data_IF_580662444894
#
_entry.id   IF_580662444894
#
_cell.length_a   1.000
_cell.length_b   1.000
_cell.length_c   1.000
_cell.angle_alpha   90.00
_cell.angle_beta   90.00
_cell.angle_gamma   90.00
#
_symmetry.space_group_name_H-M   'P 1'
#
loop_
_entity.id
_entity.type
_entity.pdbx_description
1 polymer ?
#
# COMPACT_ATOMS: atom_id res chain seq x y z
N UNK A 1 14.90 17.28 -29.98
CA UNK A 1 14.59 15.01 -30.32
C UNK A 1 13.37 15.31 -29.53
N UNK A 2 11.87 15.88 -30.62
CA UNK A 2 10.57 15.51 -30.31
C UNK A 2 9.89 14.78 -31.51
N UNK A 3 9.51 13.52 -31.56
CA UNK A 3 9.15 12.81 -32.69
C UNK A 3 9.21 11.40 -31.96
N UNK A 4 8.32 10.63 -31.31
CA UNK A 4 8.18 8.84 -31.49
C UNK A 4 6.99 8.83 -30.61
N UNK A 5 5.51 9.61 -30.70
CA UNK A 5 4.66 9.23 -30.17
C UNK A 5 3.14 10.10 -30.60
N UNK A 6 3.34 9.26 -32.08
CA UNK A 6 1.91 10.58 -32.88
C UNK A 6 1.56 9.08 -33.71
N UNK A 7 1.54 7.67 -32.98
CA UNK A 7 1.26 6.52 -33.86
C UNK A 7 0.69 5.86 -32.80
N UNK A 8 -0.10 6.38 -31.58
CA UNK A 8 -1.12 5.34 -31.16
C UNK A 8 -2.17 6.27 -31.15
N UNK A 9 -3.17 5.69 -32.20
CA UNK A 9 -4.39 6.15 -31.74
C UNK A 9 -5.42 5.89 -30.46
N UNK A 10 -5.29 6.19 -29.50
CA UNK A 10 -5.89 5.76 -27.94
C UNK A 10 -7.31 5.90 -29.10
N UNK A 11 -8.30 5.52 -28.72
CA UNK A 11 -9.59 5.18 -28.35
C UNK A 11 -9.99 6.00 -27.72
N UNK A 12 -10.79 7.24 -27.68
CA UNK A 12 -11.27 7.89 -26.94
C UNK A 12 -11.83 7.28 -25.56
N UNK A 13 -11.07 7.99 -24.38
CA UNK A 13 -11.30 7.50 -23.06
C UNK A 13 -13.01 7.62 -23.02
N UNK A 14 -13.36 6.12 -22.79
CA UNK A 14 -14.16 5.75 -22.60
C UNK A 14 -14.42 6.21 -21.02
N UNK A 15 -15.69 7.10 -20.67
CA UNK A 15 -15.79 7.90 -18.94
C UNK A 15 -16.55 6.33 -18.40
N UNK A 16 -15.43 5.56 -18.00
CA UNK A 16 -15.88 5.05 -16.92
C UNK A 16 -15.82 4.93 -15.99
N UNK A 17 -18.02 5.14 -15.54
CA UNK A 17 -18.07 5.55 -13.87
C UNK A 17 -18.03 4.26 -13.64
N UNK A 18 -17.11 3.49 -13.29
CA UNK A 18 -17.04 1.99 -12.27
C UNK A 18 -17.60 2.18 -10.88
N UNK A 19 -17.73 3.36 -10.23
CA UNK A 19 -18.48 3.46 -9.00
C UNK A 19 -19.87 2.77 -9.11
N UNK A 20 -19.90 1.56 -8.89
CA UNK A 20 -21.58 1.24 -8.73
C UNK A 20 -22.68 1.47 -7.74
N UNK A 21 -21.75 1.56 -6.54
CA UNK A 21 -22.86 2.19 -5.37
C UNK A 21 -23.11 3.67 -5.66
N UNK A 22 -23.95 3.69 -5.12
CA UNK A 22 -24.71 5.63 -5.13
C UNK A 22 -24.21 5.55 -3.62
N UNK A 23 -23.45 7.37 -3.79
CA UNK A 23 -23.38 7.77 -2.82
C UNK A 23 -24.68 8.32 -1.52
N UNK A 24 -24.34 7.28 -0.54
CA UNK A 24 -25.50 7.67 0.62
C UNK A 24 -24.64 7.06 2.06
N UNK A 25 -25.12 7.54 2.82
CA UNK A 25 -24.58 7.15 4.41
C UNK A 25 -25.14 5.83 4.38
N UNK A 26 -24.13 5.11 4.79
CA UNK A 26 -24.05 3.40 5.15
C UNK A 26 -23.67 3.65 6.42
N UNK A 27 -24.56 2.23 6.88
CA UNK A 27 -24.34 2.01 8.48
C UNK A 27 -23.38 1.19 8.54
N UNK A 28 -22.94 1.06 10.05
CA UNK A 28 -22.21 -0.54 10.43
C UNK A 28 -22.58 -1.45 10.02
N UNK A 29 -24.03 -1.33 10.32
CA UNK A 29 -24.72 -2.89 10.04
C UNK A 29 -24.69 -3.24 8.71
N UNK A 30 -25.13 -2.54 7.67
CA UNK A 30 -25.13 -2.81 5.81
C UNK A 30 -24.03 -2.96 5.80
N UNK A 31 -22.66 -2.79 6.61
CA UNK A 31 -21.30 -3.82 6.50
C UNK A 31 -20.95 -4.93 6.75
N UNK A 32 -21.14 -5.03 7.55
CA UNK A 32 -21.54 -6.34 8.15
C UNK A 32 -22.25 -7.33 7.87
N UNK A 33 -23.57 -7.07 7.25
CA UNK A 33 -24.06 -7.75 6.38
C UNK A 33 -23.81 -7.98 5.26
N UNK A 34 -22.50 -7.25 4.34
CA UNK A 34 -21.79 -7.37 3.67
C UNK A 34 -20.27 -8.24 3.98
N UNK A 35 -20.45 -8.85 4.81
CA UNK A 35 -18.94 -9.51 5.05
C UNK A 35 -17.94 -8.36 5.71
N UNK A 36 -18.26 -7.03 5.74
CA UNK A 36 -17.17 -5.82 6.24
C UNK A 36 -17.32 -5.59 7.15
N UNK A 37 -16.40 -6.00 8.36
CA UNK A 37 -16.24 -5.45 9.79
C UNK A 37 -15.37 -4.35 10.19
N UNK A 38 -15.62 -3.14 10.19
CA UNK A 38 -15.14 -1.64 10.08
C UNK A 38 -14.22 -1.86 11.12
N UNK A 39 -14.29 -2.03 12.22
CA UNK A 39 -13.36 -2.02 13.34
C UNK A 39 -12.21 -2.62 12.96
N UNK A 40 -12.67 -3.90 12.41
CA UNK A 40 -11.08 -4.71 11.93
C UNK A 40 -9.94 -4.01 10.90
N UNK A 41 -11.29 -3.66 10.15
CA UNK A 41 -10.67 -3.08 8.64
C UNK A 41 -9.59 -1.94 8.95
N UNK A 42 -10.22 -0.78 9.86
CA UNK A 42 -9.84 0.77 9.44
C UNK A 42 -8.72 0.56 10.90
N UNK A 43 -7.76 -0.54 11.25
CA UNK A 43 -7.02 -0.38 12.75
C UNK A 43 -6.01 -2.28 11.83
N UNK A 44 -5.54 -1.79 10.86
CA UNK A 44 -4.55 -2.94 10.34
C UNK A 44 -3.26 -3.34 11.63
N UNK A 45 -3.31 -4.51 12.01
CA UNK A 45 -2.30 -4.96 13.09
C UNK A 45 -1.75 -5.85 12.36
N UNK A 46 -0.33 -4.92 12.30
CA UNK A 46 1.30 -6.26 11.88
C UNK A 46 1.68 -7.27 13.10
N UNK A 47 1.15 -8.28 12.64
CA UNK A 47 1.24 -8.92 13.49
C UNK A 47 2.74 -10.01 13.10
N UNK A 48 3.07 -10.60 11.49
CA UNK A 48 3.73 -11.58 10.80
C UNK A 48 5.19 -10.20 10.87
N UNK A 49 5.26 -9.01 11.06
CA UNK A 49 6.25 -8.16 10.71
C UNK A 49 6.52 -7.46 12.39
N UNK A 50 5.96 -7.83 13.57
CA UNK A 50 5.91 -7.71 14.77
C UNK A 50 6.71 -8.89 15.31
N UNK A 51 6.02 -9.68 14.87
CA UNK A 51 7.01 -10.98 15.53
C UNK A 51 8.20 -11.45 15.26
N UNK A 52 8.75 -10.70 13.42
CA UNK A 52 9.71 -11.02 12.69
C UNK A 52 10.64 -10.24 13.77
N UNK A 53 10.28 -8.58 13.97
CA UNK A 53 10.97 -7.83 15.00
C UNK A 53 11.42 -8.06 16.05
N UNK A 54 10.84 -8.33 16.98
CA UNK A 54 10.67 -9.31 18.14
C UNK A 54 12.04 -10.12 18.13
N UNK A 55 12.19 -11.42 17.44
CA UNK A 55 12.84 -12.38 16.97
C UNK A 55 14.18 -11.82 16.53
N UNK A 56 14.07 -10.96 15.55
CA UNK A 56 15.53 -9.97 15.28
C UNK A 56 16.33 -9.27 16.26
N UNK A 57 15.14 -8.62 17.21
CA UNK A 57 16.17 -7.98 18.51
C UNK A 57 16.59 -8.78 19.25
N UNK A 58 15.77 -9.80 19.57
CA UNK A 58 16.21 -11.22 20.37
C UNK A 58 17.87 -11.84 20.13
N UNK A 59 17.48 -11.97 18.49
CA UNK A 59 18.71 -12.34 17.96
C UNK A 59 19.95 -11.44 17.84
N UNK A 60 19.98 -10.35 18.07
CA UNK A 60 20.74 -9.17 18.35
C UNK A 60 20.88 -9.07 19.38
N UNK A 61 20.29 -9.01 20.25
CA UNK A 61 21.13 -9.14 21.46
C UNK A 61 22.27 -10.07 21.82
N UNK A 62 21.47 -11.54 21.52
CA UNK A 62 22.49 -13.01 21.74
C UNK A 62 23.17 -12.40 21.25
N UNK A 63 23.39 -12.35 19.69
CA UNK A 63 24.71 -11.99 18.73
C UNK A 63 25.58 -10.96 19.40
N UNK A 64 25.00 -9.62 19.73
CA UNK A 64 25.86 -8.92 20.46
C UNK A 64 26.41 -9.42 21.46
N UNK A 65 25.88 -9.85 22.36
CA UNK A 65 26.62 -10.46 23.61
C UNK A 65 27.67 -12.07 23.37
N UNK A 66 27.28 -12.77 22.29
CA UNK A 66 28.09 -13.74 21.67
C UNK A 66 29.39 -13.02 21.56
N UNK A 67 29.17 -12.04 20.06
CA UNK A 67 30.21 -11.36 19.61
C UNK A 67 30.94 -10.69 20.73
N UNK A 68 30.34 -9.76 21.66
CA UNK A 68 31.64 -9.41 23.00
C UNK A 68 32.18 -10.44 23.44
N UNK A 69 31.62 -11.85 23.73
CA UNK A 69 32.28 -12.90 24.47
C UNK A 69 33.63 -13.59 23.75
N UNK A 70 33.38 -13.51 22.11
CA UNK A 70 34.16 -14.11 21.67
C UNK A 70 35.59 -13.47 21.12
N UNK A 71 35.10 -11.96 21.19
CA UNK A 71 36.07 -11.23 20.88
C UNK A 71 36.87 -10.90 21.83
N UNK A 72 36.34 -11.32 23.29
CA UNK A 72 37.26 -10.46 24.86
C UNK A 72 37.11 -8.97 24.77
N UNK A 73 35.85 -8.67 24.24
CA UNK A 73 35.62 -6.96 24.06
C UNK A 73 35.63 -6.39 25.68
N UNK A 74 36.50 -5.46 26.17
CA UNK A 74 36.59 -4.77 27.30
C UNK A 74 35.17 -4.04 27.48
N UNK A 75 34.83 -3.79 28.62
CA UNK A 75 34.10 -3.03 29.17
C UNK A 75 33.59 -2.01 28.27
N UNK A 76 34.49 -1.41 28.17
CA UNK A 76 34.42 0.35 27.39
C UNK A 76 34.21 0.03 25.99
N UNK A 77 34.74 -0.97 25.66
CA UNK A 77 34.49 -1.15 24.02
C UNK A 77 33.63 -1.52 23.88
N UNK A 78 32.60 -2.61 24.34
CA UNK A 78 31.72 -3.02 24.51
C UNK A 78 30.20 -1.67 24.76
N UNK A 79 30.62 -1.08 25.53
CA UNK A 79 29.63 0.09 25.57
C UNK A 79 29.47 0.98 24.67
N UNK A 80 30.47 1.23 24.49
CA UNK A 80 30.75 2.40 22.97
C UNK A 80 30.65 1.85 21.89
N UNK A 81 30.27 0.43 21.74
CA UNK A 81 29.65 -0.04 20.70
C UNK A 81 27.93 0.09 20.79
N UNK A 82 27.65 -0.29 21.55
CA UNK A 82 26.37 -0.15 22.47
C UNK A 82 25.91 1.30 22.06
N UNK A 83 26.01 2.23 22.40
CA UNK A 83 25.68 3.86 22.29
C UNK A 83 26.45 3.84 20.83
N UNK A 84 26.99 3.63 19.94
CA UNK A 84 27.27 4.38 19.11
C UNK A 84 26.14 3.35 18.12
N UNK A 85 25.87 2.16 18.25
CA UNK A 85 24.86 1.75 17.70
C UNK A 85 23.31 2.58 18.22
N UNK A 86 23.07 2.71 19.11
CA UNK A 86 21.87 3.35 19.95
C UNK A 86 21.82 4.94 19.09
N UNK A 87 22.97 5.57 19.01
CA UNK A 87 23.07 6.52 17.93
C UNK A 87 22.76 6.65 16.80
N UNK A 88 23.04 5.17 16.13
CA UNK A 88 22.60 5.46 14.60
C UNK A 88 21.47 5.30 14.48
N UNK A 89 20.82 4.15 15.76
CA UNK A 89 19.37 4.29 15.40
C UNK A 89 18.63 5.60 16.01
N UNK A 90 19.14 6.30 16.97
CA UNK A 90 18.34 7.37 16.80
C UNK A 90 18.36 8.65 15.73
N UNK A 91 19.85 8.38 15.01
CA UNK A 91 19.83 9.40 13.36
C UNK A 91 18.71 8.64 12.63
N UNK A 92 18.44 7.41 12.48
CA UNK A 92 17.55 6.92 11.72
C UNK A 92 16.21 7.16 12.09
N UNK A 93 15.88 7.17 13.41
CA UNK A 93 14.61 7.57 13.61
C UNK A 93 14.57 8.95 13.42
N UNK A 94 15.28 9.95 13.26
CA UNK A 94 15.03 11.01 13.60
C UNK A 94 14.83 11.78 12.34
N UNK A 95 15.91 11.24 11.27
CA UNK A 95 16.03 11.86 9.88
C UNK A 95 15.39 11.20 8.96
N UNK A 96 15.69 9.50 9.17
CA UNK A 96 14.58 8.82 7.97
C UNK A 96 13.45 8.66 8.76
N UNK A 97 12.56 9.28 9.47
CA UNK A 97 11.36 8.30 10.57
C UNK A 97 11.35 7.04 10.79
N UNK A 98 12.68 6.04 10.90
CA UNK A 98 12.88 4.44 10.87
C UNK A 98 12.58 4.23 9.39
N UNK A 99 13.13 5.08 8.34
CA UNK A 99 13.01 4.00 6.65
C UNK A 99 14.34 2.90 6.60
N UNK A 100 15.35 3.16 7.52
CA UNK A 100 16.27 1.89 7.42
C UNK A 100 16.34 0.87 8.26
N UNK A 101 15.41 1.13 9.06
CA UNK A 101 14.75 -0.18 10.18
C UNK A 101 13.66 -0.93 9.22
N UNK A 102 13.07 0.20 8.62
CA UNK A 102 11.71 -0.91 7.76
C UNK A 102 12.36 -1.87 6.72
N UNK A 103 13.05 -0.56 5.76
CA UNK A 103 13.60 -1.89 4.77
C UNK A 103 14.54 -2.59 5.07
N UNK A 104 15.07 -2.79 6.42
CA UNK A 104 15.63 -4.06 6.75
C UNK A 104 15.21 -5.00 7.28
N UNK A 105 13.83 -4.62 7.59
CA UNK A 105 12.51 -5.26 8.85
C UNK A 105 11.94 -5.93 7.11
N UNK A 106 11.67 -5.62 6.57
CA UNK A 106 10.99 -5.61 4.97
C UNK A 106 11.26 -6.90 4.41
N UNK A 107 12.82 -6.27 3.81
CA UNK A 107 13.55 -7.47 3.05
C UNK A 107 13.87 -8.65 3.77
N UNK A 108 13.94 -8.52 5.17
CA UNK A 108 13.94 -9.62 5.90
C UNK A 108 12.77 -10.73 6.25
N UNK A 109 11.61 -9.80 6.56
CA UNK A 109 10.25 -10.24 6.21
C UNK A 109 10.05 -11.32 5.27
N UNK A 110 10.39 -10.83 3.89
CA UNK A 110 10.64 -11.33 2.39
C UNK A 110 11.08 -12.57 2.32
N UNK A 111 12.26 -12.03 2.59
CA UNK A 111 13.06 -13.41 2.88
C UNK A 111 12.43 -14.69 3.62
N UNK A 112 12.17 -14.17 4.68
CA UNK A 112 11.32 -15.38 5.84
C UNK A 112 10.52 -15.66 5.87
N UNK A 113 8.96 -15.17 5.10
CA UNK A 113 8.05 -15.32 5.50
C UNK A 113 7.61 -15.14 3.68
N UNK A 114 7.64 -16.42 2.92
CA UNK A 114 6.31 -16.49 1.67
C UNK A 114 5.17 -16.28 2.01
N UNK A 115 4.48 -16.15 3.19
CA UNK A 115 3.17 -15.41 3.51
C UNK A 115 3.23 -14.33 3.50
N UNK A 116 4.09 -13.64 4.12
CA UNK A 116 4.00 -11.83 4.22
C UNK A 116 3.80 -11.26 2.95
N UNK A 117 5.15 -12.06 1.88
CA UNK A 117 5.54 -11.66 0.62
C UNK A 117 4.29 -11.87 -0.63
N UNK A 118 3.55 -12.74 -0.01
CA UNK A 118 2.32 -13.04 -0.88
C UNK A 118 1.22 -11.98 -0.89
N UNK A 119 1.06 -11.57 0.94
CA UNK A 119 -0.14 -10.95 1.16
C UNK A 119 0.49 -9.48 0.72
N UNK A 120 1.95 -8.83 0.61
CA UNK A 120 2.38 -7.60 0.03
C UNK A 120 1.91 -7.34 -1.25
N UNK A 121 2.07 -8.87 -2.18
CA UNK A 121 1.43 -8.25 -3.42
C UNK A 121 0.14 -8.32 -3.95
N UNK A 122 -0.13 -9.44 -2.95
CA UNK A 122 -1.76 -8.97 -2.94
C UNK A 122 -2.50 -7.79 -2.93
N UNK A 123 -1.89 -7.27 -1.33
CA UNK A 123 -1.95 -5.42 -1.01
C UNK A 123 -1.91 -4.75 -2.27
N UNK A 124 -0.82 -4.89 -3.07
CA UNK A 124 -0.59 -3.61 -3.89
C UNK A 124 -0.98 -4.63 -5.58
N UNK A 125 -1.49 -5.71 -5.83
CA UNK A 125 -2.14 -6.19 -7.07
C UNK A 125 -3.75 -5.71 -6.90
N UNK A 126 -4.41 -5.23 -5.28
CA UNK A 126 -5.42 -4.53 -4.88
C UNK A 126 -5.17 -3.30 -5.46
N UNK A 127 -4.31 -2.38 -5.36
CA UNK A 127 -4.35 -0.79 -5.13
C UNK A 127 -3.73 -0.60 -6.95
N UNK A 128 -3.16 -1.34 -7.76
CA UNK A 128 -3.10 -1.48 -9.02
C UNK A 128 -4.50 -1.73 -9.68
N UNK A 129 -5.31 -2.74 -10.00
CA UNK A 129 -6.34 -2.87 -9.86
C UNK A 129 -7.52 -1.88 -10.06
N UNK A 130 -7.52 -1.81 -8.66
CA UNK A 130 -8.70 -0.80 -8.77
C UNK A 130 -8.34 0.98 -9.43
N UNK A 131 -6.99 1.10 -8.72
CA UNK A 131 -6.49 2.15 -9.91
C UNK A 131 -7.38 2.72 -11.17
N UNK A 132 -6.52 1.44 -11.85
CA UNK A 132 -6.86 1.34 -13.12
C UNK A 132 -8.54 1.25 -14.03
N UNK A 133 -9.55 0.44 -12.72
CA UNK A 133 -10.76 0.50 -12.90
C UNK A 133 -11.28 1.73 -13.01
N UNK A 134 -10.61 2.96 -11.83
CA UNK A 134 -11.29 4.03 -11.74
C UNK A 134 -11.11 5.05 -12.71
N UNK A 135 -10.11 4.50 -13.50
CA UNK A 135 -9.30 5.43 -14.97
C UNK A 135 -8.13 6.10 -14.87
N UNK A 136 -7.64 5.80 -13.36
CA UNK A 136 -5.97 6.38 -12.42
C UNK A 136 -4.69 5.08 -13.55
N UNK A 137 -4.14 5.60 -14.56
CA UNK A 137 -3.23 5.03 -14.85
C UNK A 137 -1.75 4.77 -14.05
N UNK A 138 -1.45 3.06 -13.04
CA UNK A 138 -0.64 3.03 -12.34
C UNK A 138 0.70 3.33 -13.00
N UNK A 139 1.50 4.19 -12.67
CA UNK A 139 2.95 4.80 -13.28
C UNK A 139 3.97 3.50 -13.01
N UNK A 140 4.18 3.34 -11.83
CA UNK A 140 5.09 2.39 -11.15
C UNK A 140 5.00 1.19 -10.34
N UNK A 141 5.08 0.37 -9.88
CA UNK A 141 4.68 -0.52 -8.74
C UNK A 141 5.79 -1.10 -7.91
N UNK A 142 6.06 -1.02 -6.67
CA UNK A 142 6.92 -1.72 -5.95
C UNK A 142 6.47 -2.79 -5.09
N UNK A 143 7.02 -3.77 -5.03
CA UNK A 143 6.90 -5.10 -3.94
C UNK A 143 7.30 -5.34 -2.56
N UNK A 144 8.78 -4.64 -2.42
CA UNK A 144 9.28 -4.72 -1.97
C UNK A 144 10.05 -3.27 -1.41
N UNK A 145 10.34 -2.58 -0.40
CA UNK A 145 10.79 -1.22 0.15
C UNK A 145 12.17 -1.23 -0.45
N UNK A 146 13.28 -2.46 -0.74
CA UNK A 146 14.14 -2.47 -1.50
C UNK A 146 14.26 -1.72 -3.10
N UNK A 147 13.04 -2.62 -3.69
CA UNK A 147 12.79 -2.04 -4.99
C UNK A 147 12.09 -0.86 -5.11
N UNK A 148 11.91 -0.03 -4.02
CA UNK A 148 11.48 1.10 -3.86
C UNK A 148 12.61 2.15 -3.96
N UNK A 149 13.93 1.70 -2.76
CA UNK A 149 15.05 2.38 -2.78
C UNK A 149 15.53 2.12 -3.81
N UNK A 150 15.62 0.98 -5.00
CA UNK A 150 16.19 0.83 -6.21
C UNK A 150 15.87 1.69 -7.29
N UNK A 151 14.45 1.72 -7.32
CA UNK A 151 13.98 2.86 -8.27
C UNK A 151 13.36 3.98 -7.92
N UNK A 152 13.31 4.48 -6.64
CA UNK A 152 13.15 6.12 -6.24
C UNK A 152 14.61 6.64 -5.59
N UNK A 153 15.34 6.06 -5.07
CA UNK A 153 16.33 6.67 -4.30
C UNK A 153 16.28 7.06 -3.04
N UNK A 154 15.13 6.55 -2.27
CA UNK A 154 14.56 7.12 -1.19
C UNK A 154 14.38 6.15 -0.14
N UNK A 155 15.09 6.62 1.12
CA UNK A 155 15.21 5.25 2.60
C UNK A 155 13.43 5.03 3.12
N UNK A 156 13.03 5.96 2.87
CA UNK A 156 11.78 6.65 3.64
C UNK A 156 10.13 6.19 2.96
N UNK A 157 10.88 5.11 2.34
CA UNK A 157 9.07 4.66 1.50
C UNK A 157 8.89 3.20 1.20
N UNK A 158 7.81 2.39 1.46
CA UNK A 158 7.71 1.63 1.75
C UNK A 158 7.12 0.52 0.02
N UNK A 159 6.88 -0.54 -0.14
CA UNK A 159 6.19 -1.10 -1.26
C UNK A 159 5.23 -0.72 -1.03
N UNK A 160 4.34 0.10 -2.28
CA UNK A 160 3.53 1.15 -2.88
C UNK A 160 3.47 0.85 -4.54
N UNK A 161 2.19 1.04 -4.86
CA UNK A 161 1.86 1.65 -6.04
C UNK A 161 2.14 3.08 -6.72
N UNK A 162 2.54 3.90 -7.44
CA UNK A 162 2.98 4.95 -8.31
C UNK A 162 2.18 5.62 -8.86
N UNK A 163 1.44 6.34 -9.02
CA UNK A 163 0.05 6.65 -9.82
C UNK A 163 0.47 8.06 -10.57
N UNK A 164 0.06 8.35 -11.81
CA UNK A 164 0.22 9.16 -12.39
C UNK A 164 -1.19 9.95 -12.43
N UNK A 165 -1.05 11.22 -11.23
CA UNK A 165 -2.31 11.64 -11.38
C UNK A 165 -1.70 13.75 -11.26
N UNK A 166 -2.16 13.88 -12.13
CA UNK A 166 -1.47 15.85 -12.59
C UNK A 166 -3.05 16.31 -12.16
N UNK A 167 -3.45 15.63 -12.66
CA UNK A 167 -5.63 16.27 -11.50
C UNK A 167 -5.50 16.35 -10.23
N UNK A 168 -4.61 15.80 -9.52
CA UNK A 168 -5.08 15.59 -8.36
C UNK A 168 -3.74 16.26 -7.43
N UNK A 169 -2.60 16.57 -8.24
CA UNK A 169 -1.77 16.98 -7.75
C UNK A 169 -2.46 18.78 -8.07
N UNK A 170 -2.73 19.03 -8.99
CA UNK A 170 -3.14 20.18 -9.36
C UNK A 170 -4.52 20.57 -8.45
N UNK A 171 -5.34 20.00 -8.26
CA UNK A 171 -6.95 20.08 -7.66
C UNK A 171 -6.00 20.23 -5.94
N UNK A 172 -4.95 19.26 -5.45
CA UNK A 172 -4.99 19.73 -4.27
C UNK A 172 -3.88 20.90 -4.16
N UNK A 173 -3.33 21.69 -4.89
CA UNK A 173 -2.46 22.85 -5.34
C UNK A 173 -3.64 23.89 -5.06
N UNK A 174 -4.58 23.76 -5.63
CA UNK A 174 -5.90 24.75 -5.92
C UNK A 174 -6.65 24.88 -4.63
N UNK A 175 -6.50 23.79 -3.62
CA UNK A 175 -7.23 23.73 -2.53
C UNK A 175 -8.44 23.68 -2.84
N UNK A 176 -9.17 23.10 -3.87
CA UNK A 176 -10.73 22.79 -4.08
C UNK A 176 -9.90 20.92 -4.68
N UNK A 177 -10.05 20.21 -4.07
CA UNK A 177 -10.52 19.06 -4.62
C UNK A 177 -11.97 18.33 -5.06
N UNK A 178 -12.37 17.97 -5.94
CA UNK A 178 -13.40 17.68 -6.51
C UNK A 178 -14.02 16.43 -6.00
N UNK A 179 -15.18 16.21 -5.74
CA UNK A 179 -15.81 14.98 -4.97
C UNK A 179 -15.52 13.94 -5.94
N UNK A 180 -15.58 13.76 -7.31
CA UNK A 180 -14.90 12.68 -7.89
C UNK A 180 -13.60 12.62 -7.32
N UNK A 181 -12.81 13.04 -7.57
CA UNK A 181 -11.17 12.79 -7.48
C UNK A 181 -11.61 12.92 -5.87
N UNK A 182 -11.60 12.98 -4.83
CA UNK A 182 -11.90 12.28 -3.31
C UNK A 182 -12.58 11.26 -3.38
N UNK A 183 -13.40 10.70 -4.47
CA UNK A 183 -14.30 9.64 -4.50
C UNK A 183 -12.50 8.19 -5.19
N UNK A 184 -12.37 8.82 -5.99
CA UNK A 184 -11.18 7.87 -7.05
C UNK A 184 -10.49 7.43 -5.52
N UNK A 185 -9.39 8.70 -5.13
CA UNK A 185 -8.23 8.49 -4.25
C UNK A 185 -9.12 7.57 -2.53
N UNK A 186 -9.92 7.86 -2.52
CA UNK A 186 -10.45 7.34 -1.10
C UNK A 186 -10.50 5.72 -1.56
N UNK A 187 -11.03 5.21 -2.60
CA UNK A 187 -11.14 3.88 -2.80
C UNK A 187 -9.91 3.50 -3.33
N UNK A 188 -9.00 3.88 -4.04
CA UNK A 188 -7.52 3.63 -4.62
C UNK A 188 -6.54 3.48 -2.50
N UNK A 189 -6.87 4.34 -2.07
CA UNK A 189 -5.78 4.15 -0.94
C UNK A 189 -6.41 2.68 0.32
N UNK A 190 -7.71 3.13 0.15
CA UNK A 190 -8.13 1.67 0.42
C UNK A 190 -8.04 0.41 0.43
N UNK A 191 -7.66 0.00 -1.22
CA UNK A 191 -7.53 -0.84 -1.88
C UNK A 191 -6.89 -2.27 -1.58
N UNK A 192 -5.57 -1.78 -0.98
CA UNK A 192 -4.67 -2.68 -0.49
C UNK A 192 -5.55 -3.12 0.86
N UNK A 193 -5.65 -2.78 1.81
CA UNK A 193 -6.57 -2.78 2.76
C UNK A 193 -8.27 -4.13 2.97
N UNK A 194 -8.66 -3.72 1.71
CA UNK A 194 -10.02 -4.59 0.99
C UNK A 194 -9.28 -5.46 0.78
N UNK A 195 -8.33 -5.16 0.04
CA UNK A 195 -7.92 -6.83 -0.70
C UNK A 195 -7.72 -8.20 0.27
N UNK A 196 -6.66 -7.48 1.27
CA UNK A 196 -6.03 -8.10 2.70
C UNK A 196 -7.31 -8.95 3.24
N UNK A 197 -8.49 -7.92 3.75
CA UNK A 197 -9.29 -8.45 4.07
C UNK A 197 -10.13 -9.11 3.34
N UNK A 198 -10.24 -9.51 2.30
CA UNK A 198 -11.55 -10.32 1.45
C UNK A 198 -10.20 -11.60 1.59
N UNK A 199 -8.78 -11.88 1.48
CA UNK A 199 -8.65 -12.91 1.17
C UNK A 199 -8.07 -13.44 2.72
N UNK A 200 -8.01 -12.88 3.90
CA UNK A 200 -7.12 -13.76 4.98
C UNK A 200 -7.99 -12.96 6.13
N UNK A 201 -9.09 -12.18 5.86
CA UNK A 201 -10.09 -12.28 7.29
C UNK A 201 -9.27 -11.07 7.78
N UNK A 202 -8.52 -10.14 7.74
CA UNK A 202 -7.82 -8.96 8.51
C UNK A 202 -6.52 -8.70 7.48
N UNK A 203 -6.79 -7.16 7.86
CA UNK A 203 -5.30 -6.40 7.12
C UNK A 203 -4.22 -6.30 8.48
N UNK A 204 -3.12 -6.37 7.86
CA UNK A 204 -2.05 -6.23 8.20
C UNK A 204 -1.11 -4.75 7.88
N UNK A 205 -1.06 -4.57 6.59
CA UNK A 205 -0.43 -3.89 6.30
C UNK A 205 -1.69 -2.69 5.60
N UNK A 206 -1.03 -1.69 4.98
CA UNK A 206 -2.09 -0.11 4.98
C UNK A 206 -2.30 0.96 5.82
N UNK A 207 -1.19 0.51 7.05
CA UNK A 207 -1.67 1.91 7.89
C UNK A 207 -1.22 3.23 7.13
N UNK A 208 -0.19 3.11 6.58
CA UNK A 208 0.17 4.34 5.12
C UNK A 208 -0.60 5.10 4.71
N UNK A 209 -1.26 3.78 4.16
CA UNK A 209 -2.71 4.54 3.17
C UNK A 209 -3.67 4.97 3.97
N UNK A 210 -3.78 4.60 5.20
CA UNK A 210 -4.94 5.29 5.94
C UNK A 210 -4.93 6.50 6.67
N UNK A 211 -3.82 6.44 6.76
CA UNK A 211 -2.74 8.02 7.33
C UNK A 211 -2.98 8.63 6.52
N UNK A 212 -2.55 8.66 5.30
CA UNK A 212 -2.74 9.23 4.72
C UNK A 212 -3.92 9.97 4.27
N UNK A 213 -4.77 9.37 3.71
CA UNK A 213 -6.27 9.26 3.64
C UNK A 213 -7.03 10.14 5.31
N UNK A 214 -6.73 9.78 6.15
CA UNK A 214 -7.23 10.64 7.50
C UNK A 214 -6.71 12.11 7.33
N UNK A 215 -5.48 12.27 6.90
CA UNK A 215 -4.70 13.18 6.47
C UNK A 215 -5.20 14.75 5.80
N UNK A 216 -5.88 13.76 4.30
CA UNK A 216 -6.65 14.54 3.41
C UNK A 216 -7.86 15.06 3.79
N UNK A 217 -8.71 13.90 4.92
CA UNK A 217 -9.56 14.64 5.45
C UNK A 217 -9.36 15.72 6.02
N UNK A 218 -8.47 15.29 6.92
CA UNK A 218 -8.48 16.79 8.36
C UNK A 218 -8.00 17.89 6.97
N UNK A 219 -7.36 17.71 6.05
CA UNK A 219 -6.83 19.33 5.24
C UNK A 219 -8.07 19.95 4.76
N UNK A 220 -8.92 18.61 4.32
CA UNK A 220 -10.03 19.30 3.81
C UNK A 220 -11.43 19.74 4.50
N UNK A 221 -11.02 19.73 6.32
CA UNK A 221 -11.85 20.15 6.95
C UNK A 221 -12.94 18.93 7.27
N UNK A 222 -13.18 17.92 7.28
CA UNK A 222 -13.73 16.81 7.26
C UNK A 222 -14.18 17.00 8.83
N UNK A 223 -15.59 16.54 9.29
CA UNK A 223 -15.89 16.11 10.44
C UNK A 223 -15.84 14.70 10.29
N UNK A 224 -15.76 14.13 11.54
CA UNK A 224 -15.41 12.74 11.55
C UNK A 224 -16.68 11.97 11.03
N UNK A 225 -17.59 11.90 11.33
CA UNK A 225 -18.53 11.94 10.78
C UNK A 225 -18.88 11.55 9.51
N UNK A 226 -18.14 12.59 8.49
CA UNK A 226 -18.02 12.72 6.77
C UNK A 226 -17.17 11.95 6.40
N UNK A 227 -16.12 11.90 7.06
CA UNK A 227 -15.17 10.82 7.12
C UNK A 227 -15.09 9.48 7.36
N UNK A 228 -16.13 8.84 8.04
CA UNK A 228 -16.68 7.20 8.10
C UNK A 228 -17.63 6.98 7.07
N UNK A 229 -18.45 8.26 6.49
CA UNK A 229 -19.59 8.01 5.75
C UNK A 229 -19.16 7.43 4.35
N UNK A 230 -17.61 8.23 4.12
CA UNK A 230 -16.83 8.58 3.04
C UNK A 230 -15.78 7.08 2.69
N UNK A 231 -15.27 6.05 3.78
CA UNK A 231 -14.94 5.63 4.11
C UNK A 231 -15.58 4.37 3.85
N UNK A 232 -17.07 4.11 4.33
CA UNK A 232 -17.89 3.44 4.30
C UNK A 232 -17.96 3.36 2.87
N UNK A 233 -18.74 3.96 2.39
CA UNK A 233 -19.03 4.14 0.98
C UNK A 233 -17.54 3.71 0.25
N UNK A 234 -16.79 3.82 0.43
CA UNK A 234 -15.22 3.62 -0.18
C UNK A 234 -15.13 2.00 -0.53
N UNK A 235 -14.93 1.28 1.12
CA UNK A 235 -14.95 0.17 1.32
C UNK A 235 -16.21 -0.49 0.82
N UNK A 236 -17.15 -0.17 0.45
CA UNK A 236 -18.34 -1.27 -0.34
C UNK A 236 -18.10 -1.24 -1.87
N UNK A 237 -17.88 0.27 -2.34
CA UNK A 237 -17.35 -0.12 -3.28
C UNK A 237 -16.21 -1.03 -3.72
N UNK A 238 -15.44 -0.81 -3.18
CA UNK A 238 -13.91 -1.82 -3.32
C UNK A 238 -13.53 -2.98 -3.28
N UNK A 239 -15.12 -2.88 -2.54
CA UNK A 239 -15.37 -4.83 -1.93
C UNK A 239 -16.14 -5.39 -2.98
N UNK A 240 -17.00 -5.17 -3.68
CA UNK A 240 -17.57 -5.10 -4.88
C UNK A 240 -17.39 -5.27 -5.87
N UNK A 241 -16.15 -4.73 -6.25
CA UNK A 241 -15.43 -3.89 -7.61
C UNK A 241 -14.29 -5.29 -7.49
N UNK A 242 -13.47 -5.55 -6.29
CA UNK A 242 -12.85 -6.49 -6.25
C UNK A 242 -13.56 -8.16 -6.20
N UNK A 243 -14.30 -7.99 -5.45
CA UNK A 243 -14.91 -9.47 -5.73
C UNK A 243 -15.18 -9.94 -7.19
N UNK A 244 -16.10 -8.74 -7.95
CA UNK A 244 -16.38 -9.31 -9.55
C UNK A 244 -15.10 -9.50 -10.31
N UNK A 245 -13.95 -8.51 -10.15
CA UNK A 245 -12.34 -8.63 -10.60
C UNK A 245 -11.97 -9.78 -10.13
N UNK A 246 -12.13 -10.58 -9.63
CA UNK A 246 -11.43 -11.90 -8.58
C UNK A 246 -10.02 -12.37 -9.19
N UNK A 247 -10.37 -12.94 -10.58
CA UNK A 247 -10.03 -13.96 -11.50
C UNK A 247 -9.27 -12.46 -12.24
N UNK A 248 -9.56 -11.28 -12.60
CA UNK A 248 -8.02 -10.44 -12.87
C UNK A 248 -7.36 -10.08 -11.94
N UNK A 249 -7.86 -9.67 -11.01
CA UNK A 249 -6.65 -9.39 -9.28
C UNK A 249 -5.88 -10.74 -9.46
N UNK A 250 -6.16 -11.80 -8.78
CA UNK A 250 -5.31 -13.16 -9.03
C UNK A 250 -4.35 -13.22 -10.02
N UNK A 251 -4.50 -13.11 -11.36
CA UNK A 251 -3.89 -12.95 -12.27
C UNK A 251 -3.02 -11.36 -12.46
N UNK A 252 -3.13 -10.90 -11.84
CA UNK A 252 -2.48 -9.38 -11.44
C UNK A 252 -1.63 -9.60 -11.05
N UNK A 253 -1.71 -10.02 -9.65
CA UNK A 253 -0.89 -10.79 -8.54
C UNK A 253 -0.01 -11.71 -8.89
N UNK A 254 0.17 -12.51 -9.73
CA UNK A 254 0.98 -13.46 -10.39
C UNK A 254 2.23 -12.96 -11.14
N UNK A 255 1.40 -11.97 -12.21
CA UNK A 255 2.07 -11.14 -13.11
C UNK A 255 3.02 -10.21 -12.57
N UNK A 256 2.40 -9.25 -11.08
CA UNK A 256 3.37 -8.93 -10.42
C UNK A 256 4.49 -9.42 -9.76
N UNK A 257 4.41 -10.55 -8.77
CA UNK A 257 5.00 -11.89 -7.98
C UNK A 257 6.42 -12.32 -9.63
N UNK A 258 5.80 -12.04 -10.71
CA UNK A 258 7.15 -12.38 -11.86
C UNK A 258 7.95 -11.10 -11.99
N UNK A 259 7.85 -9.90 -11.64
CA UNK A 259 7.79 -8.79 -11.62
C UNK A 259 7.77 -8.09 -13.33
N UNK A 260 7.30 -8.44 -13.63
CA UNK A 260 6.70 -7.99 -15.27
C UNK A 260 6.26 -6.50 -15.33
N UNK A 261 6.61 -5.97 -16.15
CA UNK A 261 6.37 -4.55 -16.66
C UNK A 261 5.00 -3.59 -16.30
N UNK A 262 4.22 -2.80 -15.97
CA UNK A 262 3.24 -1.78 -15.90
C UNK A 262 2.18 -1.91 -16.98
N UNK A 263 2.89 -2.34 -17.83
CA UNK A 263 2.20 -2.56 -19.82
C UNK A 263 1.81 -4.19 -19.60
N UNK A 264 2.63 -4.58 -19.15
CA UNK A 264 2.15 -5.85 -19.36
C UNK A 264 1.10 -6.56 -18.42
N UNK A 265 1.27 -5.70 -16.92
CA UNK A 265 0.33 -6.09 -15.74
C UNK A 265 -0.96 -5.55 -16.43
N UNK A 266 -1.08 -4.27 -17.39
CA UNK A 266 -2.32 -3.80 -17.82
C UNK A 266 -2.82 -5.03 -18.95
N UNK A 267 -1.99 -5.44 -19.57
CA UNK A 267 -2.92 -6.39 -20.51
C UNK A 267 -3.07 -7.50 -19.90
N UNK A 268 -2.73 -8.05 -18.76
CA UNK A 268 -2.94 -9.33 -18.01
C UNK A 268 -4.36 -8.67 -17.21
N UNK A 269 -4.63 -7.18 -17.15
CA UNK A 269 -6.18 -7.04 -16.63
C UNK A 269 -7.12 -7.20 -17.93
N UNK A 270 -6.74 -6.33 -18.99
CA UNK A 270 -7.75 -6.00 -19.97
C UNK A 270 -7.72 -7.64 -20.42
N UNK A 271 -7.29 -8.90 -20.60
CA UNK A 271 -7.35 -10.14 -21.03
C UNK A 271 -8.31 -10.88 -19.95
N UNK A 272 -8.47 -10.40 -18.44
CA UNK A 272 -8.97 -11.10 -17.48
C UNK A 272 -10.13 -10.34 -17.06
N UNK A 273 -10.47 -9.04 -17.81
CA UNK A 273 -11.96 -8.45 -17.52
C UNK A 273 -13.27 -9.09 -18.62
N UNK A 274 -14.12 -9.39 -18.46
CA UNK A 274 -15.15 -9.36 -19.46
C UNK A 274 -15.48 -7.79 -19.56
N UNK A 275 -15.69 -7.44 -21.29
CA UNK A 275 -16.14 -6.44 -21.81
C UNK A 275 -17.57 -5.80 -21.15
N UNK A 276 -18.35 -6.78 -20.92
CA UNK A 276 -19.44 -6.83 -20.10
C UNK A 276 -19.36 -5.48 -18.70
N UNK A 277 -18.50 -6.19 -18.16
CA UNK A 277 -18.50 -5.40 -16.53
C UNK A 277 -17.53 -4.00 -16.61
N UNK A 278 -17.16 -3.47 -17.72
CA UNK A 278 -16.65 -1.92 -17.76
C UNK A 278 -17.92 -1.18 -18.27
#
# INVERSE_FOLDING_TARGET
>A
MVEIFSTIAWPATASISMLKVPQRLYKLDELKLNGIDTSSFLSPVDQTLGSIERNLQIAALLGGLSVSFAFELSQLQALLTFVGLLFVWSVDLIYYNGGARNLVLDTIAHSLSEKYHNRVIEHEAGHFLIAYLLGVLPKEYTITSLDTLMKQGSLNVQAGTAFVDFEFVEEINTGKLSAKMLNKFSCIALAGVATEHLLYGYAEGGLDDVNKLDGLFKSLGFTQNKADSQVRWAVLNIVLILRRHEKARSKLAEAMSSGRSVGSCIEVIEENINPEDI
#
